data_IF_803212583797
#
_entry.id   IF_803212583797
#
_cell.length_a   1.000
_cell.length_b   1.000
_cell.length_c   1.000
_cell.angle_alpha   90.00
_cell.angle_beta   90.00
_cell.angle_gamma   90.00
#
_symmetry.space_group_name_H-M   'P 1'
#
loop_
_entity.id
_entity.type
_entity.pdbx_description
1 polymer ?
#
# COMPACT_ATOMS: atom_id res chain seq x y z
N UNK A 1 -20.08 -10.80 8.81
CA UNK A 1 -19.12 -10.18 10.27
C UNK A 1 -19.95 -9.71 10.96
N UNK A 2 -20.19 -10.21 12.18
CA UNK A 2 -20.70 -9.53 13.94
C UNK A 2 -20.17 -9.32 14.25
N UNK A 3 -20.53 -8.69 14.94
CA UNK A 3 -20.17 -7.34 16.02
C UNK A 3 -18.57 -7.66 17.15
N UNK A 4 -19.34 -9.18 17.49
CA UNK A 4 -17.89 -9.40 18.17
C UNK A 4 -16.49 -10.06 17.45
N UNK A 5 -16.57 -10.55 16.28
CA UNK A 5 -15.34 -10.51 15.54
C UNK A 5 -14.70 -9.07 14.77
N UNK A 6 -15.82 -7.93 14.81
CA UNK A 6 -15.12 -7.18 14.59
C UNK A 6 -14.47 -6.39 15.88
N UNK A 7 -14.41 -6.75 17.02
CA UNK A 7 -14.16 -6.02 18.03
C UNK A 7 -13.01 -6.59 18.31
N UNK A 8 -12.96 -8.03 17.96
CA UNK A 8 -11.85 -8.62 18.02
C UNK A 8 -10.84 -8.27 16.77
N UNK A 9 -10.90 -8.52 15.66
CA UNK A 9 -10.34 -7.85 14.40
C UNK A 9 -9.71 -6.52 14.72
N UNK A 10 -10.26 -5.81 15.37
CA UNK A 10 -9.80 -4.49 15.96
C UNK A 10 -8.23 -4.20 16.90
N UNK A 11 -9.45 -5.15 17.94
CA UNK A 11 -8.29 -5.64 19.03
C UNK A 11 -6.70 -6.24 18.97
N UNK A 12 -6.78 -7.06 17.59
CA UNK A 12 -5.70 -7.59 17.47
C UNK A 12 -4.77 -6.38 16.51
N UNK A 13 -5.39 -5.43 15.44
CA UNK A 13 -5.04 -4.58 15.09
C UNK A 13 -4.31 -3.51 15.51
N UNK A 14 -5.25 -2.88 16.98
CA UNK A 14 -4.55 -2.47 17.98
C UNK A 14 -3.24 -2.74 18.40
N UNK A 15 -3.18 -3.94 18.48
CA UNK A 15 -1.83 -4.39 19.44
C UNK A 15 -0.43 -4.94 18.19
N UNK A 16 -1.09 -4.48 16.61
CA UNK A 16 0.43 -4.60 15.88
C UNK A 16 1.41 -3.53 16.21
N UNK A 17 2.92 -3.70 16.27
CA UNK A 17 4.14 -2.72 16.11
C UNK A 17 3.31 -2.24 15.17
N UNK A 18 4.30 -1.30 14.75
CA UNK A 18 4.61 -0.38 13.63
C UNK A 18 4.72 -1.09 12.06
N UNK A 19 5.70 -2.04 12.27
CA UNK A 19 6.16 -2.50 11.05
C UNK A 19 4.78 -3.80 10.59
N UNK A 20 3.94 -4.45 12.06
CA UNK A 20 2.49 -5.49 11.47
C UNK A 20 1.19 -3.92 11.15
N UNK A 21 1.51 -3.23 11.49
CA UNK A 21 0.47 -2.38 11.25
C UNK A 21 0.75 -1.81 9.80
N UNK A 22 2.02 -1.10 9.54
CA UNK A 22 2.10 -0.81 7.99
C UNK A 22 2.07 -1.82 7.17
N UNK A 23 2.37 -3.05 7.14
CA UNK A 23 2.11 -4.51 6.35
C UNK A 23 0.59 -4.34 6.34
N UNK A 24 -0.09 -4.86 7.12
CA UNK A 24 -1.21 -5.10 7.40
C UNK A 24 -2.22 -3.82 6.30
N UNK A 25 -2.03 -2.23 6.23
CA UNK A 25 -2.54 -1.72 5.88
C UNK A 25 -2.31 -1.56 3.60
N UNK A 26 -0.73 -1.85 3.60
CA UNK A 26 -0.55 -2.06 2.39
C UNK A 26 -1.29 -3.38 2.23
N UNK A 27 -1.36 -4.48 2.85
CA UNK A 27 -1.99 -6.02 2.02
C UNK A 27 -3.13 -5.31 1.82
N UNK A 28 -4.30 -4.85 3.06
CA UNK A 28 -5.39 -4.14 2.79
C UNK A 28 -5.14 -3.54 1.46
N UNK A 29 -4.96 -2.12 1.12
CA UNK A 29 -4.92 -1.60 0.13
C UNK A 29 -4.59 -1.92 -1.32
N UNK A 30 -3.07 -2.55 -1.27
CA UNK A 30 -2.56 -3.21 -2.13
C UNK A 30 -2.40 -4.47 -2.81
N UNK A 31 -3.09 -5.25 -1.81
CA UNK A 31 -3.59 -6.58 -1.96
C UNK A 31 -3.67 -6.97 -3.46
N UNK A 32 -4.24 -6.57 -4.22
CA UNK A 32 -4.53 -6.71 -5.18
C UNK A 32 -3.48 -6.81 -6.30
N UNK A 33 -2.71 -5.88 -6.03
CA UNK A 33 -1.51 -4.98 -6.44
C UNK A 33 -0.39 -5.91 -6.40
N UNK A 34 -0.07 -6.76 -5.24
CA UNK A 34 0.51 -7.45 -4.39
C UNK A 34 0.48 -8.97 -5.19
N UNK A 35 -0.93 -9.12 -5.55
CA UNK A 35 -1.87 -10.15 -5.77
C UNK A 35 -1.18 -10.20 -7.39
N UNK A 36 -0.36 -9.61 -8.18
CA UNK A 36 -0.53 -9.25 -9.77
C UNK A 36 -2.18 -9.20 -10.45
N UNK A 37 -2.85 -8.95 -9.46
CA UNK A 37 -3.85 -8.77 -10.59
C UNK A 37 -4.53 -7.17 -10.64
N UNK A 38 -4.03 -6.74 -10.05
CA UNK A 38 -3.97 -5.05 -10.56
C UNK A 38 -2.66 -4.48 -11.19
N UNK A 39 -2.40 -3.59 -11.55
CA UNK A 39 -1.07 -2.74 -12.22
C UNK A 39 -0.92 -1.77 -11.35
N UNK A 40 -1.30 -1.22 -10.39
CA UNK A 40 -0.99 -0.34 -8.79
C UNK A 40 -2.09 -0.23 -8.51
N UNK A 41 -2.16 0.04 -7.39
CA UNK A 41 -2.70 0.93 -5.93
C UNK A 41 -2.31 2.20 -5.57
N UNK A 42 -2.81 3.28 -5.27
CA UNK A 42 -2.47 4.59 -4.51
C UNK A 42 -3.14 4.47 -3.05
N UNK A 43 -2.16 4.68 -2.44
CA UNK A 43 -2.01 4.50 -0.69
C UNK A 43 -1.41 5.96 -0.28
N UNK A 44 -2.51 6.89 0.50
CA UNK A 44 -2.20 7.89 1.28
C UNK A 44 -1.23 7.42 2.67
N UNK A 45 -0.40 7.93 3.11
CA UNK A 45 0.15 7.59 4.36
C UNK A 45 0.04 8.86 5.18
N UNK A 46 -0.60 9.09 5.59
CA UNK A 46 -1.35 10.38 6.46
C UNK A 46 -0.60 10.41 7.92
N UNK A 47 -0.50 11.33 8.80
CA UNK A 47 0.10 12.02 10.01
C UNK A 47 -1.12 11.58 11.29
N UNK A 48 -2.48 11.52 10.48
CA UNK A 48 -3.83 11.91 11.30
C UNK A 48 -3.95 10.63 12.47
N UNK A 49 -2.95 9.21 12.49
CA UNK A 49 -3.40 8.18 12.86
C UNK A 49 -2.44 7.75 13.55
N UNK A 50 -1.73 6.56 13.58
CA UNK A 50 -0.46 6.00 14.06
C UNK A 50 1.24 6.66 13.29
N UNK A 51 0.85 7.95 13.10
CA UNK A 51 1.58 8.25 12.43
C UNK A 51 2.23 7.84 10.99
N UNK A 52 1.21 7.02 10.21
CA UNK A 52 1.57 6.41 9.28
C UNK A 52 2.67 6.88 8.21
N UNK A 53 2.54 8.09 7.91
CA UNK A 53 3.67 8.62 7.42
C UNK A 53 5.31 7.91 7.71
N UNK A 54 5.59 8.03 9.06
CA UNK A 54 6.71 8.18 9.91
C UNK A 54 7.26 6.99 10.11
N UNK A 55 6.00 6.03 10.59
CA UNK A 55 6.37 4.38 9.67
C UNK A 55 6.70 4.07 8.27
N UNK A 56 6.17 4.61 7.57
CA UNK A 56 6.45 4.27 6.00
C UNK A 56 7.71 5.07 5.78
N UNK A 57 8.41 5.96 6.11
CA UNK A 57 9.59 6.23 5.31
C UNK A 57 10.55 5.39 6.34
N UNK A 58 10.52 4.74 7.95
CA UNK A 58 10.96 4.33 8.33
C UNK A 58 11.24 2.69 7.42
N UNK A 59 10.40 2.03 6.77
CA UNK A 59 9.84 0.84 6.72
C UNK A 59 9.98 0.23 5.12
N UNK A 60 10.09 1.50 4.32
CA UNK A 60 9.54 1.48 2.76
C UNK A 60 10.49 0.67 2.23
N UNK A 61 12.10 0.82 2.33
CA UNK A 61 12.62 -0.20 1.62
C UNK A 61 12.47 -1.87 2.00
N UNK A 62 12.11 -2.24 3.69
CA UNK A 62 11.90 -3.19 3.69
C UNK A 62 10.71 -3.99 2.84
N UNK A 63 9.33 -2.49 2.95
CA UNK A 63 8.22 -3.14 2.16
C UNK A 63 8.45 -3.63 0.89
N UNK A 64 9.47 -3.17 0.15
CA UNK A 64 9.48 -3.37 -1.46
C UNK A 64 10.44 -4.93 -1.45
N UNK A 65 11.36 -4.69 -0.39
CA UNK A 65 12.06 -6.36 -0.36
C UNK A 65 10.88 -7.36 -0.33
N UNK A 66 10.12 -7.36 0.80
CA UNK A 66 9.48 -8.30 1.86
C UNK A 66 8.11 -8.61 1.03
N UNK A 67 7.89 -7.81 -0.20
CA UNK A 67 6.47 -7.80 -0.68
C UNK A 67 6.33 -8.12 -2.15
N UNK A 68 7.36 -8.10 -2.84
CA UNK A 68 8.31 -8.13 -3.68
C UNK A 68 7.15 -6.76 -5.05
N UNK A 69 6.70 -5.83 -4.83
CA UNK A 69 6.01 -5.23 -5.22
C UNK A 69 6.66 -3.49 -5.36
N UNK A 70 6.77 -2.89 -6.56
CA UNK A 70 8.00 -1.87 -6.25
C UNK A 70 6.97 -0.29 -6.03
N UNK A 71 7.13 0.54 -5.68
CA UNK A 71 6.50 1.81 -5.20
C UNK A 71 7.00 3.04 -5.75
N UNK A 72 6.41 3.99 -5.85
CA UNK A 72 6.84 5.84 -6.23
C UNK A 72 5.78 6.57 -5.35
N UNK A 73 6.67 7.03 -4.89
CA UNK A 73 6.20 8.73 -4.16
C UNK A 73 5.97 9.77 -5.03
N UNK A 74 5.02 9.50 -5.12
CA UNK A 74 3.95 10.79 -6.02
C UNK A 74 4.06 12.21 -5.62
N UNK A 75 3.56 12.00 -4.27
CA UNK A 75 3.47 13.48 -3.39
C UNK A 75 4.19 13.76 -1.58
N UNK A 76 5.19 14.41 -1.66
CA UNK A 76 5.51 14.47 -0.11
C UNK A 76 5.00 15.77 0.62
N UNK A 77 4.40 15.92 1.58
CA UNK A 77 4.19 16.86 2.40
C UNK A 77 4.79 16.73 4.06
N UNK A 78 4.17 17.77 4.89
CA UNK A 78 4.21 17.61 5.89
C UNK A 78 3.39 16.57 6.41
N UNK A 79 2.18 16.57 6.21
CA UNK A 79 1.01 15.70 6.58
C UNK A 79 0.91 14.70 5.93
N UNK A 80 1.76 14.40 4.71
CA UNK A 80 0.96 12.82 4.41
C UNK A 80 2.33 12.56 2.72
N UNK A 81 2.36 11.18 2.93
CA UNK A 81 2.93 10.16 1.65
C UNK A 81 2.08 9.80 0.83
N UNK A 82 1.94 10.37 -0.63
CA UNK A 82 0.69 9.48 -1.33
C UNK A 82 1.79 8.58 -2.58
N UNK A 83 2.03 7.18 -1.99
CA UNK A 83 2.94 6.31 -2.73
C UNK A 83 1.60 5.34 -3.95
N UNK A 84 2.72 5.45 -4.41
CA UNK A 84 1.57 4.47 -5.67
C UNK A 84 2.99 2.88 -5.98
N UNK A 85 1.96 1.61 -5.44
CA UNK A 85 2.35 0.67 -5.31
C UNK A 85 2.19 -0.30 -6.39
N UNK A 86 3.20 -0.65 -7.81
CA UNK A 86 2.67 -1.09 -8.58
C UNK A 86 3.53 -2.35 -9.10
N UNK A 87 2.88 -3.50 -9.74
CA UNK A 87 3.68 -4.20 -10.81
C UNK A 87 4.40 -3.96 -11.69
N UNK A 88 5.38 -3.88 -11.94
CA UNK A 88 5.86 -3.83 -13.32
C UNK A 88 5.44 -4.55 -14.54
N UNK A 89 5.54 -5.39 -14.69
CA UNK A 89 5.50 -6.55 -15.21
C UNK A 89 3.81 -5.87 -16.45
N UNK A 90 3.09 -6.08 -15.12
CA UNK A 90 1.71 -5.89 -15.41
C UNK A 90 1.39 -4.54 -16.11
N UNK A 91 1.92 -3.62 -15.40
CA UNK A 91 2.29 -2.23 -15.78
C UNK A 91 2.93 -2.23 -17.33
N UNK A 92 3.71 -2.72 -17.82
CA UNK A 92 4.64 -2.57 -18.59
C UNK A 92 3.51 -3.37 -19.54
N UNK A 93 3.06 -4.62 -19.79
CA UNK A 93 2.14 -4.96 -20.42
C UNK A 93 0.92 -4.61 -21.10
N UNK A 94 0.22 -2.95 -19.88
CA UNK A 94 -1.12 -2.29 -19.82
C UNK A 94 -0.47 -1.45 -20.70
N UNK A 95 0.38 -0.83 -20.78
CA UNK A 95 1.15 0.36 -21.38
C UNK A 95 1.32 0.05 -22.96
N UNK A 96 1.99 -1.42 -23.03
CA UNK A 96 1.87 -1.67 -24.67
C UNK A 96 0.70 -1.79 -25.12
N UNK A 97 -0.77 -1.93 -24.23
CA UNK A 97 -1.66 -1.89 -25.24
C UNK A 97 -2.13 -1.22 -26.23
N UNK A 98 -2.49 -1.43 -27.39
CA UNK A 98 -2.57 -0.02 -28.76
C UNK A 98 -3.39 0.94 -28.33
N UNK A 99 -4.64 0.31 -27.95
CA UNK A 99 -5.89 0.98 -27.00
C UNK A 99 -5.06 2.41 -25.89
N UNK A 100 -4.07 2.43 -25.31
CA UNK A 100 -3.82 3.26 -24.46
C UNK A 100 -3.12 4.22 -25.40
N UNK A 101 -2.67 4.17 -26.75
CA UNK A 101 -1.89 4.95 -27.66
C UNK A 101 -2.98 6.01 -28.38
N UNK A 102 -3.84 5.71 -28.78
CA UNK A 102 -5.23 5.78 -29.87
C UNK A 102 -5.88 7.10 -28.90
N UNK A 103 -5.24 8.41 -28.90
CA UNK A 103 -6.21 9.39 -28.58
C UNK A 103 -6.17 10.02 -29.74
#
# INVERSE_FOLDING_TARGET
MNINQLDNFVNIINNYDNMEYLFSTIARSAGPTIAKEKASSLITFSNNNRNLQSIWEQFKSIVEEKLDVNYFELKKDKTSTIVLFYNEKKLDSILKEEKIFSF
#
